data_IF_523051808031
#
_entry.id   IF_523051808031
#
_cell.length_a   1.000
_cell.length_b   1.000
_cell.length_c   1.000
_cell.angle_alpha   90.00
_cell.angle_beta   90.00
_cell.angle_gamma   90.00
#
_symmetry.space_group_name_H-M   'P 1'
#
loop_
_entity.id
_entity.type
_entity.pdbx_description
1 polymer ?
#
# COMPACT_ATOMS: atom_id res chain seq x y z
N UNK A 1 -5.88 -3.25 -36.47
CA UNK A 1 -6.72 -2.39 -35.52
C UNK A 1 -5.21 -1.94 -34.88
N UNK A 2 -5.43 -0.52 -34.37
CA UNK A 2 -4.25 0.18 -33.41
C UNK A 2 -4.47 -0.80 -32.35
N UNK A 3 -3.34 -0.78 -32.18
CA UNK A 3 -3.23 -1.38 -30.51
C UNK A 3 -3.22 -0.52 -29.63
N UNK A 4 -2.57 0.46 -29.37
CA UNK A 4 -2.65 1.90 -28.91
C UNK A 4 -3.94 2.20 -28.10
N UNK A 5 -4.96 2.51 -29.49
CA UNK A 5 -6.13 2.59 -29.33
C UNK A 5 -6.44 1.99 -28.78
N UNK A 6 -6.91 0.74 -28.16
CA UNK A 6 -7.48 -0.33 -27.55
C UNK A 6 -6.96 -0.39 -26.28
N UNK A 7 -5.97 -0.36 -26.21
CA UNK A 7 -5.12 0.10 -24.60
C UNK A 7 -5.29 1.32 -24.00
N UNK A 8 -5.49 2.14 -24.77
CA UNK A 8 -6.34 3.25 -23.73
C UNK A 8 -7.91 3.36 -23.70
N UNK A 9 -8.14 3.02 -24.05
CA UNK A 9 -10.43 2.44 -24.30
C UNK A 9 -9.95 1.04 -23.19
N UNK A 10 -9.63 0.85 -22.95
CA UNK A 10 -9.29 -0.37 -22.01
C UNK A 10 -9.24 0.54 -20.45
N UNK A 11 -7.92 1.19 -20.86
CA UNK A 11 -7.44 2.21 -19.01
C UNK A 11 -8.73 2.82 -19.05
N UNK A 12 -9.47 3.94 -20.09
CA UNK A 12 -10.66 4.06 -19.42
C UNK A 12 -11.25 3.34 -18.81
N UNK A 13 -11.81 2.56 -19.40
CA UNK A 13 -13.03 1.08 -19.09
C UNK A 13 -12.61 1.02 -17.63
N UNK A 14 -11.64 0.78 -17.27
CA UNK A 14 -10.91 0.10 -16.00
C UNK A 14 -10.87 1.36 -15.34
N UNK A 15 -10.55 2.50 -15.39
CA UNK A 15 -10.92 4.04 -14.69
C UNK A 15 -12.21 4.12 -14.48
N UNK A 16 -13.06 3.71 -14.97
CA UNK A 16 -14.58 3.88 -14.74
C UNK A 16 -15.31 2.96 -14.39
N UNK A 17 -15.11 1.65 -14.39
CA UNK A 17 -15.44 0.82 -13.39
C UNK A 17 -15.18 0.10 -12.48
N UNK A 18 -13.60 0.11 -12.22
CA UNK A 18 -13.05 0.00 -11.08
C UNK A 18 -12.52 1.07 -10.19
N UNK A 19 -12.89 1.57 -9.00
CA UNK A 19 -12.17 2.39 -8.59
C UNK A 19 -10.92 2.09 -8.18
N UNK A 20 -10.09 1.64 -9.26
CA UNK A 20 -8.63 1.40 -9.06
C UNK A 20 -7.98 2.35 -9.27
N UNK A 21 -6.80 2.22 -7.60
CA UNK A 21 -5.81 3.20 -7.62
C UNK A 21 -4.90 3.03 -8.65
N UNK A 22 -4.39 4.46 -9.10
CA UNK A 22 -3.46 4.88 -10.24
C UNK A 22 -2.59 3.26 -10.54
N UNK A 23 -2.19 3.09 -8.95
CA UNK A 23 -1.03 1.86 -9.12
C UNK A 23 -1.69 0.74 -10.23
N UNK A 24 -3.11 0.34 -9.69
CA UNK A 24 -3.50 -0.89 -10.51
C UNK A 24 -3.40 -0.38 -12.04
N UNK A 25 -4.22 0.88 -12.32
CA UNK A 25 -4.17 1.41 -13.51
C UNK A 25 -2.59 0.88 -14.51
N UNK A 26 -1.61 1.79 -13.85
CA UNK A 26 -0.34 2.03 -13.69
C UNK A 26 -0.10 0.30 -14.25
N UNK A 27 -0.03 0.13 -13.18
CA UNK A 27 0.48 -2.76 -13.44
C UNK A 27 -0.45 -2.59 -14.76
N UNK A 28 -1.42 -2.06 -14.97
CA UNK A 28 -2.10 -2.82 -16.06
C UNK A 28 -2.07 -2.64 -17.80
N UNK A 29 -1.29 -1.17 -17.55
CA UNK A 29 -0.35 -0.26 -18.99
C UNK A 29 0.70 -0.94 -19.03
N UNK A 30 1.94 -1.06 -18.41
CA UNK A 30 2.85 -1.41 -17.98
C UNK A 30 2.74 -3.39 -18.47
N UNK A 31 1.86 -4.09 -18.14
CA UNK A 31 1.78 -5.89 -18.00
C UNK A 31 1.33 -5.94 -19.62
N UNK A 32 0.60 -4.50 -20.46
CA UNK A 32 -0.19 -4.97 -21.89
C UNK A 32 0.71 -3.95 -22.53
N UNK A 33 1.29 -2.78 -22.70
CA UNK A 33 2.28 -2.64 -23.18
C UNK A 33 3.58 -3.40 -23.70
N UNK A 34 3.82 -3.80 -22.56
CA UNK A 34 5.10 -5.02 -22.76
C UNK A 34 4.26 -5.93 -23.77
N UNK A 35 3.16 -6.74 -23.62
CA UNK A 35 2.23 -7.66 -24.16
C UNK A 35 2.51 -7.26 -25.58
N UNK A 36 1.75 -6.01 -25.85
CA UNK A 36 2.04 -5.40 -27.34
C UNK A 36 3.23 -5.77 -28.66
N UNK A 37 4.15 -5.12 -27.10
CA UNK A 37 5.80 -4.84 -28.15
C UNK A 37 6.07 -6.22 -28.43
N UNK A 38 5.95 -7.24 -27.66
CA UNK A 38 6.17 -8.60 -28.09
C UNK A 38 5.05 -8.68 -29.14
N UNK A 39 4.14 -8.27 -29.24
CA UNK A 39 3.09 -8.81 -30.84
C UNK A 39 4.03 -8.23 -31.66
N UNK A 40 4.46 -7.14 -31.86
CA UNK A 40 5.14 -6.06 -32.48
C UNK A 40 6.90 -6.58 -33.13
N UNK A 41 7.40 -7.21 -32.60
CA UNK A 41 8.81 -8.06 -32.61
C UNK A 41 8.06 -9.29 -33.45
N UNK A 42 7.13 -10.04 -32.90
CA UNK A 42 6.95 -11.10 -33.44
C UNK A 42 6.18 -10.67 -35.00
N UNK A 43 5.74 -9.84 -35.66
CA UNK A 43 5.34 -9.28 -36.94
C UNK A 43 3.30 -9.95 -36.57
N UNK A 44 3.18 -9.82 -35.42
CA UNK A 44 1.67 -9.78 -34.95
C UNK A 44 0.81 -8.82 -34.99
N UNK A 45 0.28 -8.54 -36.42
CA UNK A 45 -0.37 -7.13 -36.57
C UNK A 45 -1.96 -7.04 -36.17
N UNK A 46 -2.80 -8.04 -35.50
CA UNK A 46 -3.89 -8.08 -35.03
C UNK A 46 -4.03 -9.02 -33.82
N UNK A 47 -5.08 -8.91 -32.83
CA UNK A 47 -5.30 -9.27 -31.73
C UNK A 47 -5.94 -11.03 -32.44
N UNK A 48 -6.64 -10.84 -33.22
CA UNK A 48 -7.50 -11.75 -33.81
C UNK A 48 -6.08 -12.82 -34.16
N UNK A 49 -5.05 -12.65 -34.76
CA UNK A 49 -4.27 -13.92 -35.14
C UNK A 49 -3.21 -13.89 -33.72
N UNK A 50 -3.17 -13.66 -32.31
CA UNK A 50 -2.81 -14.29 -31.07
C UNK A 50 -3.48 -15.57 -31.51
N UNK A 51 -2.13 -16.54 -31.13
CA UNK A 51 -2.52 -17.68 -30.92
C UNK A 51 -2.59 -18.09 -29.58
N UNK A 52 -2.48 -19.27 -28.94
CA UNK A 52 -2.11 -19.74 -27.60
C UNK A 52 -0.78 -20.08 -27.91
N UNK A 53 0.01 -20.48 -28.76
CA UNK A 53 1.43 -20.44 -28.83
C UNK A 53 2.65 -19.39 -28.51
N UNK A 54 1.50 -18.10 -29.18
CA UNK A 54 2.54 -16.70 -28.85
C UNK A 54 2.17 -16.52 -27.76
N UNK A 55 1.08 -16.34 -26.83
CA UNK A 55 0.80 -16.20 -25.64
C UNK A 55 1.74 -16.98 -24.33
N UNK A 56 1.86 -18.47 -24.71
CA UNK A 56 2.90 -19.38 -23.98
C UNK A 56 4.74 -19.34 -24.68
N UNK A 57 5.00 -18.39 -24.86
CA UNK A 57 6.29 -17.96 -25.78
C UNK A 57 6.42 -16.59 -25.12
N UNK A 58 5.40 -15.59 -24.94
CA UNK A 58 5.80 -14.22 -24.20
C UNK A 58 5.51 -14.93 -22.56
N UNK A 59 4.86 -15.82 -22.26
CA UNK A 59 5.64 -16.16 -20.48
C UNK A 59 6.44 -17.05 -20.64
N UNK A 60 7.04 -17.51 -21.43
CA UNK A 60 8.17 -18.33 -21.52
C UNK A 60 9.17 -16.98 -21.19
N UNK A 61 9.18 -16.47 -22.13
CA UNK A 61 10.31 -15.30 -22.42
C UNK A 61 10.72 -14.08 -20.94
N UNK A 62 8.96 -14.18 -20.61
CA UNK A 62 9.16 -13.42 -19.27
C UNK A 62 9.79 -14.17 -18.05
N UNK A 63 9.72 -15.41 -17.94
CA UNK A 63 9.92 -16.50 -17.12
C UNK A 63 11.82 -16.41 -17.09
N UNK A 64 11.76 -16.42 -17.90
CA UNK A 64 13.62 -16.39 -18.35
C UNK A 64 14.48 -15.19 -18.61
N UNK A 65 13.59 -14.06 -18.36
CA UNK A 65 14.22 -12.54 -18.25
C UNK A 65 14.13 -12.28 -19.43
N UNK A 66 14.11 -12.58 -20.69
CA UNK A 66 14.69 -12.16 -22.28
C UNK A 66 13.66 -10.95 -22.56
N UNK A 67 12.44 -10.98 -21.86
CA UNK A 67 11.58 -9.75 -22.15
C UNK A 67 11.64 -8.73 -20.91
N UNK A 68 12.51 -7.63 -20.52
CA UNK A 68 12.33 -7.13 -19.25
C UNK A 68 13.45 -7.34 -18.35
N UNK A 69 14.71 -8.22 -19.29
CA UNK A 69 16.14 -8.02 -18.90
C UNK A 69 16.05 -8.92 -17.14
N UNK A 70 15.47 -9.27 -16.22
CA UNK A 70 15.02 -10.13 -15.28
C UNK A 70 13.94 -11.15 -15.05
N UNK A 71 13.97 -12.14 -14.72
CA UNK A 71 13.39 -13.41 -14.97
C UNK A 71 12.16 -12.55 -14.00
N UNK A 72 10.89 -12.76 -14.34
CA UNK A 72 9.64 -12.83 -13.43
C UNK A 72 9.01 -13.44 -12.09
N UNK A 73 9.04 -13.02 -11.11
CA UNK A 73 8.51 -13.37 -9.92
C UNK A 73 6.97 -14.40 -10.15
N UNK A 74 6.90 -15.13 -9.71
CA UNK A 74 5.52 -15.84 -9.66
C UNK A 74 4.31 -14.79 -9.27
N UNK A 75 4.48 -14.30 -8.56
CA UNK A 75 3.46 -12.95 -7.84
C UNK A 75 3.48 -11.94 -8.95
N UNK A 76 4.33 -11.76 -10.25
CA UNK A 76 4.83 -11.05 -10.98
C UNK A 76 3.92 -11.39 -12.26
N UNK A 77 4.09 -12.65 -12.48
CA UNK A 77 3.37 -13.15 -13.56
C UNK A 77 2.05 -13.78 -13.27
N UNK A 78 1.35 -13.92 -12.30
CA UNK A 78 0.06 -14.13 -12.04
C UNK A 78 -0.65 -12.83 -12.50
N UNK A 79 0.34 -11.53 -11.90
CA UNK A 79 -0.49 -10.05 -11.89
C UNK A 79 -0.81 -9.83 -13.59
N UNK A 80 0.73 -10.26 -14.55
CA UNK A 80 0.67 -10.15 -15.86
C UNK A 80 -0.30 -10.80 -16.36
N UNK A 81 -0.76 -12.07 -15.83
CA UNK A 81 -1.86 -12.99 -16.70
C UNK A 81 -2.77 -12.36 -16.58
N UNK A 82 -2.98 -11.62 -15.23
CA UNK A 82 -4.50 -11.50 -14.58
C UNK A 82 -4.78 -9.57 -15.56
N UNK A 83 -3.74 -9.08 -15.98
CA UNK A 83 -3.67 -7.93 -16.87
C UNK A 83 -4.32 -7.94 -18.24
N UNK A 84 -3.83 -9.02 -18.76
CA UNK A 84 -3.55 -9.69 -19.91
C UNK A 84 -5.23 -10.21 -19.74
N UNK A 85 -5.59 -11.19 -19.16
CA UNK A 85 -7.38 -11.78 -19.33
C UNK A 85 -8.29 -10.74 -19.20
N UNK A 86 -8.09 -9.55 -18.39
CA UNK A 86 -8.69 -8.54 -18.39
C UNK A 86 -8.95 -7.93 -19.57
N UNK A 87 -7.51 -7.87 -20.25
CA UNK A 87 -7.61 -6.62 -21.46
C UNK A 87 -8.08 -7.81 -22.47
N UNK A 88 -8.31 -8.92 -22.91
CA UNK A 88 -8.92 -9.73 -23.79
C UNK A 88 -10.64 -9.92 -23.41
N UNK A 89 -10.67 -9.62 -22.11
CA UNK A 89 -11.86 -9.48 -21.85
C UNK A 89 -12.65 -8.61 -22.63
N UNK A 90 -12.00 -7.86 -21.92
CA UNK A 90 -12.79 -6.42 -22.92
C UNK A 90 -12.58 -6.28 -24.28
N UNK A 91 -11.14 -6.74 -25.03
CA UNK A 91 -11.34 -6.91 -26.32
C UNK A 91 -12.78 -7.43 -27.12
N UNK A 92 -12.66 -9.20 -26.47
CA UNK A 92 -14.39 -9.59 -26.60
C UNK A 92 -15.45 -8.82 -26.56
N UNK A 93 -15.93 -8.62 -25.31
CA UNK A 93 -16.72 -7.35 -25.13
C UNK A 93 -17.23 -6.16 -25.55
N UNK A 94 -16.17 -5.51 -26.18
CA UNK A 94 -16.02 -3.77 -26.50
C UNK A 94 -15.92 -3.71 -27.73
N UNK A 95 -14.66 -4.57 -28.48
CA UNK A 95 -14.31 -4.11 -29.75
C UNK A 95 -14.18 -5.64 -30.33
N UNK A 96 -15.31 -6.81 -30.32
CA UNK A 96 -15.76 -7.51 -31.20
C UNK A 96 -14.51 -8.72 -31.46
N UNK A 97 -13.41 -8.65 -31.02
CA UNK A 97 -12.78 -9.93 -30.91
C UNK A 97 -12.85 -11.18 -30.13
N UNK A 98 -13.14 -12.04 -31.48
CA UNK A 98 -13.66 -13.70 -30.61
C UNK A 98 -12.68 -14.41 -29.98
N UNK A 99 -11.65 -14.07 -30.47
CA UNK A 99 -10.12 -14.96 -29.99
C UNK A 99 -10.30 -14.42 -28.46
N UNK A 100 -10.02 -15.68 -27.69
CA UNK A 100 -8.80 -15.26 -26.42
C UNK A 100 -7.84 -16.38 -25.77
N UNK A 101 -6.89 -16.11 -26.68
CA UNK A 101 -5.74 -17.24 -26.06
C UNK A 101 -5.49 -17.32 -25.19
N UNK A 102 -5.55 -16.05 -24.50
CA UNK A 102 -5.14 -16.11 -22.43
C UNK A 102 -5.96 -16.82 -21.93
N UNK A 103 -7.35 -17.41 -22.41
CA UNK A 103 -8.32 -17.93 -21.48
C UNK A 103 -8.09 -19.15 -20.54
N UNK A 104 -7.34 -19.91 -21.27
CA UNK A 104 -6.73 -21.64 -20.74
C UNK A 104 -5.39 -20.92 -19.78
N UNK A 105 -4.72 -20.39 -19.93
CA UNK A 105 -3.39 -20.00 -18.77
C UNK A 105 -3.68 -20.03 -17.56
N UNK A 106 -3.60 -20.79 -16.36
CA UNK A 106 -3.66 -20.58 -14.70
C UNK A 106 -2.35 -20.24 -14.30
N UNK A 107 -3.14 -18.91 -13.22
CA UNK A 107 -1.77 -18.42 -12.72
C UNK A 107 -1.26 -19.50 -11.78
N UNK A 108 0.30 -19.43 -11.93
CA UNK A 108 0.88 -20.35 -10.70
C UNK A 108 0.12 -20.71 -9.72
N UNK A 109 0.04 -21.86 -8.82
CA UNK A 109 0.07 -21.78 -7.42
C UNK A 109 1.13 -21.05 -7.05
N UNK A 110 0.96 -20.07 -6.13
CA UNK A 110 1.48 -19.10 -5.38
C UNK A 110 1.04 -19.46 -4.09
N UNK A 111 2.36 -20.20 -3.82
CA UNK A 111 2.43 -20.49 -2.47
C UNK A 111 2.45 -19.80 -1.41
N UNK A 112 1.35 -19.44 -0.82
CA UNK A 112 0.62 -18.30 0.26
C UNK A 112 1.63 -18.33 1.10
N UNK A 113 3.25 -17.53 1.12
CA UNK A 113 3.73 -17.54 2.41
C UNK A 113 2.47 -16.94 3.46
N UNK A 114 2.42 -17.43 4.51
CA UNK A 114 2.34 -17.31 6.00
C UNK A 114 2.59 -15.79 5.70
N UNK A 115 1.30 -15.23 6.27
CA UNK A 115 1.57 -13.66 6.54
C UNK A 115 2.67 -13.21 7.30
N UNK A 116 3.48 -12.85 7.27
CA UNK A 116 4.84 -12.06 8.10
C UNK A 116 4.24 -10.95 8.74
N UNK A 117 4.10 -11.10 10.12
CA UNK A 117 4.25 -10.12 10.97
C UNK A 117 5.45 -9.89 11.85
N UNK A 118 5.46 -8.66 12.53
CA UNK A 118 6.23 -8.58 13.70
C UNK A 118 5.53 -9.15 15.17
N UNK A 119 6.63 -9.60 15.97
CA UNK A 119 5.93 -9.78 17.35
C UNK A 119 6.33 -8.15 17.80
N UNK A 120 5.62 -8.20 18.81
CA UNK A 120 5.60 -7.20 20.05
C UNK A 120 6.86 -6.52 20.18
N UNK A 121 7.92 -7.77 20.73
CA UNK A 121 9.10 -7.66 20.83
C UNK A 121 10.38 -7.12 19.94
N UNK A 122 10.08 -7.96 18.37
CA UNK A 122 10.61 -7.19 17.38
C UNK A 122 10.37 -5.56 16.96
N UNK A 123 9.00 -5.55 17.22
CA UNK A 123 8.47 -3.60 16.84
C UNK A 123 9.29 -2.78 17.78
N UNK A 124 9.62 -3.08 19.14
CA UNK A 124 9.87 -2.41 20.13
C UNK A 124 11.78 -2.36 20.37
N UNK A 125 12.18 -3.23 19.47
CA UNK A 125 13.64 -3.44 18.90
C UNK A 125 13.43 -2.18 17.86
N UNK A 126 13.21 -2.34 17.34
CA UNK A 126 12.70 -1.78 15.78
C UNK A 126 12.41 -0.38 16.24
N UNK A 127 11.86 0.14 17.31
CA UNK A 127 11.46 1.79 17.17
C UNK A 127 12.36 1.89 18.22
N UNK A 128 12.70 1.44 19.35
CA UNK A 128 14.09 2.26 20.13
C UNK A 128 15.50 2.36 20.02
N UNK A 129 15.79 1.64 18.80
CA UNK A 129 17.33 1.89 18.26
C UNK A 129 17.52 3.45 18.18
N UNK A 130 15.91 4.11 17.26
CA UNK A 130 16.38 5.73 16.98
C UNK A 130 16.80 6.65 17.87
N UNK A 131 17.59 7.33 17.16
CA UNK A 131 18.47 8.60 18.43
C UNK A 131 17.42 9.66 18.07
N UNK A 132 16.77 10.30 18.95
CA UNK A 132 16.00 10.99 19.12
C UNK A 132 16.62 12.92 19.52
N UNK A 133 18.35 12.62 19.18
CA UNK A 133 18.96 13.99 19.05
C UNK A 133 18.81 14.94 17.53
N UNK A 134 18.57 13.35 16.65
CA UNK A 134 19.18 13.93 15.21
C UNK A 134 17.45 13.56 14.69
N UNK A 135 17.17 14.92 13.86
CA UNK A 135 15.76 15.08 12.97
C UNK A 135 15.49 13.81 11.90
N UNK A 136 16.34 13.49 11.38
CA UNK A 136 15.82 12.30 10.62
C UNK A 136 15.31 11.19 11.48
N UNK A 137 15.95 10.96 12.12
CA UNK A 137 15.54 9.40 12.72
C UNK A 137 14.58 9.48 13.81
N UNK A 138 13.95 10.93 14.36
CA UNK A 138 13.10 11.22 14.94
C UNK A 138 11.67 11.10 14.00
N UNK A 139 12.02 11.84 12.97
CA UNK A 139 11.11 11.79 11.46
C UNK A 139 10.53 9.91 11.57
N UNK A 140 11.81 9.46 10.90
CA UNK A 140 12.00 8.03 10.96
C UNK A 140 11.15 7.22 11.85
N UNK A 141 11.50 7.39 12.89
CA UNK A 141 10.63 6.82 14.20
C UNK A 141 9.38 7.09 14.35
N UNK A 142 8.82 8.13 14.22
CA UNK A 142 7.26 8.87 13.93
C UNK A 142 6.59 8.27 12.89
N UNK A 143 7.32 8.15 11.99
CA UNK A 143 6.31 7.35 10.80
C UNK A 143 5.68 5.71 11.09
N UNK A 144 7.10 5.13 11.62
CA UNK A 144 6.83 4.20 11.78
C UNK A 144 6.06 3.32 12.87
N UNK A 145 5.94 4.63 13.87
CA UNK A 145 4.87 4.70 15.29
C UNK A 145 3.90 5.13 14.71
N UNK A 146 3.48 5.64 14.11
CA UNK A 146 2.20 6.04 13.32
C UNK A 146 1.59 4.70 12.80
N UNK A 147 2.35 4.76 12.16
CA UNK A 147 2.25 3.05 10.77
C UNK A 147 1.74 2.06 11.72
N UNK A 148 2.00 2.13 13.02
CA UNK A 148 2.04 0.79 13.86
C UNK A 148 0.35 1.53 14.66
N UNK A 149 0.60 3.03 15.24
CA UNK A 149 -0.50 2.84 16.10
C UNK A 149 -1.72 2.87 15.45
N UNK A 150 -2.01 3.67 14.12
CA UNK A 150 -2.86 3.80 13.03
C UNK A 150 -3.10 2.23 12.64
N UNK A 151 -2.42 1.47 11.86
CA UNK A 151 -2.35 0.61 10.85
C UNK A 151 -2.90 1.06 9.70
N UNK A 152 -1.86 1.99 9.14
CA UNK A 152 -1.74 2.90 8.24
C UNK A 152 -1.39 2.15 6.93
N UNK A 153 -1.74 2.37 5.97
CA UNK A 153 -1.34 2.03 4.39
C UNK A 153 0.03 3.09 3.83
N UNK A 154 0.90 2.55 3.19
CA UNK A 154 2.14 3.40 3.76
C UNK A 154 1.72 4.69 2.29
N UNK A 155 0.87 4.63 1.44
CA UNK A 155 -0.01 5.95 1.05
C UNK A 155 -0.70 6.51 1.82
N UNK A 156 -1.23 6.29 2.73
CA UNK A 156 -1.88 7.13 3.74
C UNK A 156 -0.96 7.61 4.54
N UNK A 157 0.05 7.00 5.15
CA UNK A 157 1.21 7.79 5.74
C UNK A 157 1.54 8.46 5.12
N UNK A 158 2.02 8.64 3.73
CA UNK A 158 2.71 9.35 3.06
C UNK A 158 1.61 11.25 2.87
N UNK A 159 0.57 10.60 2.77
CA UNK A 159 0.11 11.95 2.20
C UNK A 159 -0.95 12.65 3.89
N UNK A 160 -0.69 12.17 4.80
CA UNK A 160 -1.28 12.81 6.20
C UNK A 160 -0.77 14.08 6.00
N UNK A 161 -2.12 14.80 6.63
CA UNK A 161 -1.87 16.12 6.96
C UNK A 161 -1.79 16.31 8.31
N UNK A 162 -1.33 17.74 8.92
CA UNK A 162 -1.63 18.03 10.31
C UNK A 162 -2.93 18.00 10.26
N UNK A 163 -3.64 18.80 9.36
CA UNK A 163 -4.83 19.58 10.13
C UNK A 163 -5.74 18.26 9.91
N UNK A 164 -5.10 16.74 9.61
CA UNK A 164 -5.93 15.68 9.80
C UNK A 164 -6.52 15.14 11.75
N UNK A 165 -5.04 15.66 12.00
CA UNK A 165 -4.86 14.99 13.54
C UNK A 165 -5.27 16.38 14.48
N UNK A 166 -6.06 15.33 15.24
CA UNK A 166 -6.56 16.01 16.58
C UNK A 166 -5.67 15.48 17.77
N UNK A 167 -4.70 16.26 18.06
CA UNK A 167 -4.12 15.89 19.18
C UNK A 167 -4.73 15.88 20.47
N UNK A 168 -5.53 17.03 20.40
CA UNK A 168 -6.38 16.91 22.10
C UNK A 168 -7.34 15.78 22.26
N UNK A 169 -7.79 15.14 21.09
CA UNK A 169 -8.77 14.01 21.10
C UNK A 169 -8.14 12.33 21.11
N UNK A 170 -6.22 12.95 20.75
CA UNK A 170 -6.11 11.76 19.91
C UNK A 170 -6.67 10.55 19.03
N UNK A 171 -6.96 11.88 18.17
CA UNK A 171 -7.53 11.16 16.73
C UNK A 171 -6.77 11.74 15.66
N UNK A 172 -6.64 10.88 14.32
CA UNK A 172 -6.30 11.03 13.16
C UNK A 172 -7.50 10.67 11.66
N UNK A 173 -7.77 10.99 11.04
CA UNK A 173 -8.84 11.56 9.84
C UNK A 173 -7.58 10.65 9.10
N UNK A 174 -8.08 9.51 7.90
CA UNK A 174 -7.34 9.26 6.76
C UNK A 174 -8.16 9.16 5.94
N UNK A 175 -7.76 9.50 4.67
CA UNK A 175 -8.51 9.61 3.32
C UNK A 175 -8.24 8.36 2.92
N UNK A 176 -9.35 7.23 2.75
CA UNK A 176 -9.19 5.90 2.29
C UNK A 176 -9.56 6.47 0.82
N UNK A 177 -10.11 4.84 -0.15
CA UNK A 177 -10.22 4.95 -1.79
C UNK A 177 -11.86 5.70 -1.74
N UNK A 178 -12.36 6.11 -2.80
CA UNK A 178 -13.42 6.66 -2.69
C UNK A 178 -13.72 7.61 -1.92
N UNK A 179 -12.38 8.89 -1.71
CA UNK A 179 -12.64 10.12 -1.14
C UNK A 179 -13.20 9.36 0.38
N UNK A 180 -13.32 8.15 1.20
CA UNK A 180 -13.88 7.89 2.40
C UNK A 180 -13.40 8.29 3.63
N UNK A 181 -12.97 8.88 4.49
CA UNK A 181 -12.89 9.11 5.57
C UNK A 181 -12.82 7.90 6.82
N UNK A 182 -11.87 7.84 7.23
CA UNK A 182 -11.91 6.92 8.62
C UNK A 182 -11.35 7.62 9.87
N UNK A 183 -12.11 7.87 11.27
CA UNK A 183 -11.14 8.16 12.22
C UNK A 183 -10.75 7.17 12.71
N UNK A 184 -9.08 6.98 13.15
CA UNK A 184 -8.41 6.04 13.65
C UNK A 184 -7.94 6.87 14.88
N UNK A 185 -8.29 6.62 16.11
CA UNK A 185 -7.52 7.09 17.06
C UNK A 185 -5.87 5.98 17.54
N UNK A 186 -5.20 7.20 18.42
CA UNK A 186 -3.80 6.54 18.50
C UNK A 186 -3.56 6.89 20.34
N UNK A 187 -2.47 5.74 20.41
CA UNK A 187 -2.40 5.73 21.99
C UNK A 187 -1.24 7.26 22.42
N UNK A 188 -1.14 7.37 24.16
CA UNK A 188 -0.49 8.98 24.02
C UNK A 188 1.13 8.83 23.90
N UNK A 189 1.70 7.68 23.50
CA UNK A 189 3.23 7.03 23.37
C UNK A 189 3.40 8.00 21.96
N UNK A 190 2.25 7.76 21.17
CA UNK A 190 2.07 8.09 19.97
C UNK A 190 2.27 9.71 19.64
N UNK A 191 0.82 9.96 20.26
CA UNK A 191 0.74 11.66 20.53
C UNK A 191 2.19 12.01 20.72
N UNK A 192 3.10 12.14 22.34
CA UNK A 192 4.20 12.43 22.19
C UNK A 192 5.20 12.59 20.91
N UNK A 193 5.24 11.87 20.32
CA UNK A 193 5.87 11.43 19.61
C UNK A 193 5.92 12.15 18.27
N UNK A 194 4.45 12.01 17.87
CA UNK A 194 3.75 13.37 16.91
C UNK A 194 4.12 15.00 17.44
N UNK A 195 3.72 15.26 18.43
CA UNK A 195 4.26 16.71 19.05
C UNK A 195 5.95 16.64 18.80
N UNK A 196 6.69 15.74 19.53
CA UNK A 196 8.25 15.70 19.73
C UNK A 196 8.57 16.16 18.17
N UNK A 197 8.29 15.19 17.47
CA UNK A 197 8.46 15.30 15.81
C UNK A 197 8.19 17.21 15.45
N UNK A 198 7.07 17.26 15.63
CA UNK A 198 6.69 18.55 14.71
C UNK A 198 7.46 19.98 15.69
N UNK A 199 8.04 19.77 16.86
CA UNK A 199 8.72 21.21 17.47
C UNK A 199 10.03 20.51 17.36
N UNK A 200 10.62 19.77 17.32
CA UNK A 200 11.94 19.49 17.18
C UNK A 200 12.58 19.02 16.10
N UNK A 201 11.95 18.77 15.20
CA UNK A 201 12.73 17.62 13.60
C UNK A 201 11.79 18.55 12.46
N UNK A 202 10.70 18.64 12.66
CA UNK A 202 9.73 18.94 11.24
C UNK A 202 10.27 20.95 10.67
N UNK A 203 10.35 21.64 11.74
CA UNK A 203 11.22 22.62 11.46
C UNK A 203 12.34 22.63 10.52
N UNK A 204 13.18 22.04 10.79
CA UNK A 204 14.45 21.51 10.32
C UNK A 204 14.68 21.85 9.11
N UNK A 205 13.84 20.82 8.33
CA UNK A 205 13.59 20.43 6.84
C UNK A 205 12.54 21.40 6.34
N UNK A 206 11.81 22.15 7.06
CA UNK A 206 11.06 23.45 6.34
C UNK A 206 11.88 24.72 6.43
N UNK A 207 12.75 24.93 7.18
CA UNK A 207 13.46 26.06 6.50
C UNK A 207 13.43 27.02 5.02
N UNK A 208 13.48 26.10 4.06
CA UNK A 208 14.06 26.55 2.92
C UNK A 208 12.46 26.40 1.72
N UNK A 209 11.80 25.85 2.45
CA UNK A 209 10.05 25.97 1.81
C UNK A 209 9.38 26.39 2.08
N UNK A 210 8.22 26.67 1.32
CA UNK A 210 7.04 27.38 1.94
C UNK A 210 6.00 26.08 3.03
N UNK A 211 5.36 26.63 3.76
CA UNK A 211 4.78 25.96 4.51
C UNK A 211 3.42 25.27 3.97
N UNK A 212 3.37 23.76 4.12
CA UNK A 212 2.42 22.99 3.62
C UNK A 212 1.62 22.27 5.30
N UNK A 213 0.67 21.80 4.52
CA UNK A 213 -0.26 20.97 5.47
C UNK A 213 0.32 19.53 5.64
N UNK A 214 1.46 18.53 5.10
CA UNK A 214 1.41 17.46 5.02
C UNK A 214 2.52 17.53 6.13
N UNK A 215 2.18 16.32 7.23
CA UNK A 215 3.08 15.78 8.15
C UNK A 215 3.96 16.10 7.92
N UNK A 216 4.31 14.17 7.10
CA UNK A 216 5.99 13.68 6.61
C UNK A 216 6.35 14.56 5.43
N UNK A 217 7.79 15.24 5.73
CA UNK A 217 8.72 15.74 5.08
C UNK A 217 10.05 14.85 4.99
N UNK A 218 10.33 14.89 3.28
CA UNK A 218 11.59 14.65 3.01
C UNK A 218 12.87 15.82 3.61
N UNK A 219 14.05 15.90 3.57
CA UNK A 219 15.37 16.41 3.79
C UNK A 219 15.13 17.88 2.98
N UNK A 220 14.41 18.14 1.84
CA UNK A 220 14.17 19.23 1.20
C UNK A 220 12.81 19.44 1.93
N UNK A 221 12.29 19.40 2.96
CA UNK A 221 11.25 20.02 3.02
C UNK A 221 9.78 19.53 2.21
N UNK A 222 9.91 18.75 1.26
CA UNK A 222 8.78 18.59 0.05
C UNK A 222 8.47 17.21 0.61
N UNK A 223 6.77 16.83 0.67
CA UNK A 223 6.20 15.61 1.36
C UNK A 223 6.77 14.62 0.86
N UNK A 224 6.77 13.43 1.87
CA UNK A 224 7.42 12.05 2.01
C UNK A 224 6.90 11.55 0.73
N UNK A 225 7.72 10.73 0.53
CA UNK A 225 7.22 9.75 -0.92
C UNK A 225 6.78 8.16 0.12
N UNK A 226 5.82 7.88 -0.59
CA UNK A 226 5.54 6.00 -0.53
C UNK A 226 6.98 5.46 -0.38
N UNK A 227 7.73 5.68 -1.22
CA UNK A 227 9.29 4.77 -1.70
C UNK A 227 10.26 5.02 -0.49
N UNK A 228 10.39 6.51 -0.34
CA UNK A 228 10.84 6.42 0.78
C UNK A 228 10.74 5.98 2.12
N UNK A 229 9.10 5.71 2.39
CA UNK A 229 8.90 5.33 3.53
C UNK A 229 9.34 3.49 3.85
N UNK A 230 8.76 3.05 2.39
CA UNK A 230 9.49 1.92 2.40
C UNK A 230 11.03 1.50 2.51
N UNK A 231 11.88 2.30 2.15
CA UNK A 231 13.29 2.05 2.45
C UNK A 231 13.49 2.46 3.71
N UNK A 232 12.16 3.63 4.71
CA UNK A 232 12.73 3.56 6.05
C UNK A 232 12.43 2.02 6.76
N UNK A 233 11.29 1.77 5.99
CA UNK A 233 10.95 0.38 6.93
C UNK A 233 12.20 -0.41 6.97
N UNK A 234 12.52 -0.58 5.75
CA UNK A 234 13.86 -1.62 4.98
C UNK A 234 15.11 -1.46 6.12
N UNK A 235 15.44 -0.38 6.39
CA UNK A 235 16.41 0.24 6.82
C UNK A 235 16.51 0.16 8.64
N UNK A 236 14.71 0.18 9.69
CA UNK A 236 14.81 0.20 10.86
C UNK A 236 15.06 -1.74 10.92
N UNK A 237 14.44 -1.89 9.97
CA UNK A 237 14.54 -3.90 10.55
C UNK A 237 15.82 -4.04 10.14
N UNK A 238 17.33 -3.59 9.67
CA UNK A 238 18.33 -3.91 9.18
C UNK A 238 19.61 -3.75 10.13
N UNK A 239 18.69 -2.27 10.78
CA UNK A 239 19.49 -2.02 11.94
C UNK A 239 19.36 -2.33 13.31
N UNK A 240 17.65 -2.73 13.29
CA UNK A 240 17.66 -3.50 14.31
C UNK A 240 18.25 -5.17 14.02
N UNK A 241 18.96 -5.48 13.49
CA UNK A 241 19.57 -7.24 13.29
C UNK A 241 18.18 -7.97 13.35
N UNK A 242 16.52 -7.70 12.63
CA UNK A 242 16.17 -8.55 12.31
C UNK A 242 16.10 -9.39 11.26
N UNK A 243 15.42 -10.28 11.55
CA UNK A 243 15.77 -11.50 10.49
C UNK A 243 15.21 -11.99 9.16
N UNK A 244 14.37 -10.82 9.13
CA UNK A 244 13.11 -10.80 8.10
C UNK A 244 13.26 -9.18 7.47
N UNK A 245 12.87 -9.09 6.04
CA UNK A 245 12.87 -8.04 5.74
C UNK A 245 11.27 -7.09 5.67
N UNK A 246 11.78 -6.10 6.41
CA UNK A 246 10.79 -5.32 6.89
C UNK A 246 9.76 -4.64 5.84
N UNK A 247 8.84 -4.06 5.62
CA UNK A 247 7.82 -3.21 4.91
C UNK A 247 6.76 -3.05 5.44
N UNK A 248 5.97 -1.62 5.11
CA UNK A 248 5.00 -1.32 5.68
C UNK A 248 3.82 -2.11 5.41
N UNK A 249 3.28 -3.09 5.12
CA UNK A 249 2.42 -3.94 4.87
C UNK A 249 2.61 -4.86 6.05
N UNK A 250 3.93 -5.57 6.72
CA UNK A 250 3.99 -5.95 7.61
C UNK A 250 3.77 -5.33 8.64
N UNK A 251 4.22 -4.15 8.68
CA UNK A 251 3.51 -2.97 10.08
C UNK A 251 2.24 -2.83 10.58
N UNK A 252 1.56 -2.92 9.14
CA UNK A 252 -0.13 -2.65 9.33
C UNK A 252 -0.85 -3.89 9.56
N UNK A 253 0.09 -5.39 9.08
CA UNK A 253 -0.75 -6.54 9.51
C UNK A 253 -0.14 -6.84 11.03
N UNK A 254 1.28 -6.46 11.44
CA UNK A 254 1.33 -6.49 13.30
C UNK A 254 0.24 -5.58 13.71
N UNK A 255 -0.21 -4.30 13.67
CA UNK A 255 -0.83 -3.90 13.81
C UNK A 255 -2.15 -4.51 14.72
N UNK A 256 -3.07 -5.23 13.24
CA UNK A 256 -4.09 -6.21 13.11
C UNK A 256 -3.91 -7.16 13.96
N UNK A 257 -2.80 -7.84 13.96
CA UNK A 257 -3.00 -9.54 14.46
C UNK A 257 -2.36 -8.83 15.79
N UNK A 258 -1.51 -7.91 16.21
CA UNK A 258 -1.57 -7.69 17.68
C UNK A 258 -3.15 -7.29 18.53
N UNK A 259 -3.77 -6.40 18.07
CA UNK A 259 -4.92 -5.73 18.29
C UNK A 259 -5.92 -7.07 18.47
N UNK A 260 -6.05 -7.98 17.99
CA UNK A 260 -7.25 -9.30 17.45
C UNK A 260 -6.38 -10.30 18.40
N UNK A 261 -4.90 -10.29 18.46
CA UNK A 261 -4.47 -11.49 20.01
C UNK A 261 -4.53 -10.63 21.50
N UNK A 262 -5.11 -9.67 21.09
CA UNK A 262 -5.15 -8.68 22.75
C UNK A 262 -6.70 -8.80 22.79
N UNK A 263 -7.57 -9.42 22.18
CA UNK A 263 -8.95 -9.33 21.80
C UNK A 263 -9.92 -8.19 21.44
N UNK A 264 -9.38 -7.37 20.70
CA UNK A 264 -10.10 -6.72 19.75
C UNK A 264 -10.78 -7.37 18.89
N UNK A 265 -12.49 -7.25 18.81
CA UNK A 265 -13.25 -7.79 17.75
C UNK A 265 -12.67 -7.24 16.49
N UNK A 266 -12.67 -8.51 15.51
CA UNK A 266 -12.50 -8.36 14.55
C UNK A 266 -13.35 -7.53 13.40
N UNK A 267 -14.28 -7.12 13.60
CA UNK A 267 -15.38 -6.31 12.84
C UNK A 267 -14.86 -4.84 13.16
N UNK A 268 -13.89 -4.32 14.25
CA UNK A 268 -13.53 -2.94 14.43
C UNK A 268 -11.70 -3.13 14.29
N UNK A 269 -11.16 -4.39 14.34
CA UNK A 269 -9.74 -3.80 13.38
C UNK A 269 -10.22 -4.11 11.85
N UNK A 270 -10.85 -4.24 11.79
CA UNK A 270 -11.71 -4.63 9.75
C UNK A 270 -11.99 -2.83 9.65
N UNK A 271 -13.13 -2.14 10.16
CA UNK A 271 -13.31 -0.80 10.27
C UNK A 271 -12.13 0.33 10.63
N UNK A 272 -11.27 -0.35 11.70
CA UNK A 272 -9.86 1.15 11.60
C UNK A 272 -8.78 0.93 10.16
N UNK A 273 -8.89 -0.58 9.58
CA UNK A 273 -8.19 -0.88 8.54
C UNK A 273 -8.93 0.34 7.27
N UNK A 274 -10.23 0.35 7.36
CA UNK A 274 -10.63 0.83 6.07
C UNK A 274 -10.94 -0.33 5.16
N UNK A 275 -11.12 -1.64 5.37
CA UNK A 275 -11.38 -2.57 4.48
C UNK A 275 -13.07 -2.24 4.02
N UNK A 276 -12.73 -2.43 2.28
CA UNK A 276 -14.29 -2.34 2.18
C UNK A 276 -15.42 -2.59 1.67
N UNK A 277 -15.45 -4.10 1.93
CA UNK A 277 -16.18 -4.96 2.21
C UNK A 277 -17.81 -4.84 3.46
N UNK A 278 -17.69 -3.76 4.43
CA UNK A 278 -18.50 -3.88 5.35
C UNK A 278 -19.00 -2.42 4.94
N UNK A 279 -20.16 -2.30 3.73
CA UNK A 279 -21.39 -1.91 3.69
C UNK A 279 -21.38 -0.59 3.95
N UNK A 280 -21.33 0.63 5.22
CA UNK A 280 -21.83 1.54 5.68
C UNK A 280 -20.56 2.23 5.76
N UNK A 281 -21.54 3.66 5.03
CA UNK A 281 -20.71 5.20 5.59
C UNK A 281 -21.38 5.07 6.80
N UNK A 282 -20.26 5.31 7.74
CA UNK A 282 -20.67 5.47 9.23
C UNK A 282 -20.62 6.64 9.47
N UNK A 283 -21.63 7.51 9.90
CA UNK A 283 -21.26 8.76 10.94
C UNK A 283 -20.72 8.43 11.57
N UNK A 284 -19.54 9.01 11.49
CA UNK A 284 -18.95 9.03 13.07
C UNK A 284 -19.07 10.25 14.05
N UNK A 285 -20.30 9.21 15.40
CA UNK A 285 -20.40 10.13 16.13
C UNK A 285 -19.67 9.82 17.42
N UNK A 286 -19.57 10.84 18.12
CA UNK A 286 -18.86 10.71 19.44
C UNK A 286 -18.86 9.53 20.16
N UNK A 287 -19.88 8.58 20.04
CA UNK A 287 -20.50 7.41 20.73
C UNK A 287 -19.64 6.18 19.95
N UNK A 288 -19.48 6.34 18.46
CA UNK A 288 -18.40 5.45 17.64
C UNK A 288 -17.06 5.87 18.27
N UNK A 289 -16.67 7.21 18.31
CA UNK A 289 -15.23 7.43 18.66
C UNK A 289 -14.98 7.00 20.07
N UNK A 290 -15.65 7.22 21.14
CA UNK A 290 -15.33 6.69 22.50
C UNK A 290 -14.78 5.26 22.99
N UNK A 291 -15.91 4.02 21.89
CA UNK A 291 -15.84 2.76 21.26
C UNK A 291 -14.65 2.31 20.91
N UNK A 292 -14.57 3.13 19.90
CA UNK A 292 -12.53 2.78 19.43
C UNK A 292 -11.63 3.12 19.64
N UNK A 293 -11.60 4.30 20.65
CA UNK A 293 -10.86 4.59 21.72
C UNK A 293 -10.90 3.50 22.57
N UNK A 294 -11.92 3.00 23.47
CA UNK A 294 -11.78 1.83 24.14
C UNK A 294 -10.80 0.70 23.97
N UNK A 295 -11.14 0.05 22.49
CA UNK A 295 -11.24 -1.12 22.02
C UNK A 295 -9.32 -0.74 21.47
N UNK A 296 -8.78 0.28 21.12
CA UNK A 296 -7.04 0.66 21.07
C UNK A 296 -6.40 0.84 22.47
N UNK A 297 -6.99 1.70 23.26
CA UNK A 297 -6.69 1.40 24.78
C UNK A 297 -6.13 0.21 25.53
N UNK A 298 -7.96 -0.98 25.36
CA UNK A 298 -7.43 -1.71 25.95
C UNK A 298 -6.94 -2.86 25.12
N UNK A 299 -6.15 -2.61 23.86
CA UNK A 299 -6.05 -3.93 22.92
C UNK A 299 -4.68 -3.80 22.04
N UNK A 300 -4.67 -2.21 22.16
CA UNK A 300 -3.20 -2.20 21.56
C UNK A 300 -1.59 -1.94 22.72
N UNK A 301 -1.01 -3.09 22.39
CA UNK A 301 -0.12 -3.21 23.15
C UNK A 301 1.08 -1.84 24.06
N UNK A 302 1.05 -0.87 23.04
CA UNK A 302 1.64 0.22 23.44
C UNK A 302 0.58 1.16 23.91
N UNK A 303 -0.63 1.20 24.20
CA UNK A 303 -0.90 1.32 25.41
C UNK A 303 -1.38 1.33 26.42
N UNK A 304 -0.91 -0.23 27.34
CA UNK A 304 -0.47 -0.52 27.94
C UNK A 304 0.82 -0.65 28.71
N UNK A 305 1.68 0.02 28.10
CA UNK A 305 2.93 0.34 28.44
C UNK A 305 3.03 2.06 29.43
N UNK A 306 1.88 2.42 28.76
CA UNK A 306 2.25 3.79 29.47
C UNK A 306 1.89 4.32 31.12
N UNK A 307 2.32 2.64 31.93
CA UNK A 307 1.95 2.86 33.56
C UNK A 307 3.14 2.66 34.11
#
# INVERSE_FOLDING_TARGET
>A
MDFEKSLDRFLRQIARVRTGSKDTENAYRRDVERFLEYLREHHIDSFEHVTKTDVSDYFTQLRDGEIGGKPLSNSSYARNLSSLKSFYRYLNRFEGIKANPVRIFKGGSIRRKLPEFLTFDQMETMLNQFDLQDPVQIRNRCIIEVMYACGLRVSECAGLKISSINLAEGFLTVLGKESKERMVPFYPRCKQLIQYYMNNARGTFMEKVEEHDILFVNQNGRPISARSIQLICEKAGEDANLPIHIHPHMIRHSFATHMLDNGADLRIVQELLGHENLGTTQIYTHVTQDRLRKVVDEAHPHSKSAK
#
